data_IF_395172917815
#
_entry.id   IF_395172917815
#
_cell.length_a   1.000
_cell.length_b   1.000
_cell.length_c   1.000
_cell.angle_alpha   90.00
_cell.angle_beta   90.00
_cell.angle_gamma   90.00
#
_symmetry.space_group_name_H-M   'P 1'
#
loop_
_entity.id
_entity.type
_entity.pdbx_description
1 polymer ?
#
# COMPACT_ATOMS: atom_id res chain seq x y z
N UNK A 1 -10.21 7.68 1.69
CA UNK A 1 -9.98 6.85 0.51
C UNK A 1 -10.56 7.87 -0.58
N UNK A 2 -9.39 7.41 -1.92
CA UNK A 2 -9.86 7.96 -2.95
C UNK A 2 -11.38 7.09 -3.83
N UNK A 3 -11.88 7.72 -4.21
CA UNK A 3 -12.80 7.27 -5.17
C UNK A 3 -12.37 6.63 -6.21
N UNK A 4 -12.51 5.21 -6.01
CA UNK A 4 -12.47 4.37 -7.18
C UNK A 4 -12.93 4.33 -8.38
N UNK A 5 -12.95 4.67 -9.41
CA UNK A 5 -13.95 5.08 -10.69
C UNK A 5 -13.47 3.89 -11.75
N UNK A 6 -14.38 3.96 -12.38
CA UNK A 6 -14.21 2.75 -13.87
C UNK A 6 -13.08 3.13 -14.69
N UNK A 7 -12.37 4.51 -14.87
CA UNK A 7 -11.00 4.41 -15.12
C UNK A 7 -9.79 3.63 -14.29
N UNK A 8 -10.05 4.03 -13.23
CA UNK A 8 -9.23 3.31 -12.25
C UNK A 8 -9.16 1.55 -12.26
N UNK A 9 -10.73 1.29 -12.56
CA UNK A 9 -10.74 -0.19 -12.74
C UNK A 9 -9.98 -0.44 -14.31
N UNK A 10 -10.29 0.33 -15.18
CA UNK A 10 -9.93 0.01 -16.65
C UNK A 10 -8.20 -0.33 -16.19
N UNK A 11 -7.43 1.04 -15.41
CA UNK A 11 -6.06 1.00 -15.14
C UNK A 11 -5.88 -0.19 -14.70
N UNK A 12 -6.82 -0.74 -13.55
CA UNK A 12 -6.74 -1.88 -13.24
C UNK A 12 -6.05 -3.24 -14.26
N UNK A 13 -7.21 -3.07 -14.87
CA UNK A 13 -6.96 -4.46 -15.77
C UNK A 13 -6.26 -4.14 -16.88
N UNK A 14 -5.41 -3.02 -17.28
CA UNK A 14 -4.82 -3.10 -18.40
C UNK A 14 -3.10 -2.80 -18.00
N UNK A 15 -2.83 -2.89 -16.51
CA UNK A 15 -1.68 -2.81 -16.02
C UNK A 15 -1.08 -1.67 -15.76
N UNK A 16 -2.14 -0.53 -16.19
CA UNK A 16 -1.95 1.03 -16.37
C UNK A 16 -0.67 1.37 -14.92
N UNK A 17 0.48 2.33 -15.46
CA UNK A 17 1.17 2.56 -14.19
C UNK A 17 0.69 4.48 -13.51
N UNK A 18 0.72 3.82 -12.29
CA UNK A 18 0.38 5.35 -11.62
C UNK A 18 1.14 6.67 -11.57
N UNK A 19 1.16 7.57 -11.80
CA UNK A 19 1.85 8.79 -11.95
C UNK A 19 1.89 9.63 -10.77
N UNK A 20 3.16 9.64 -10.48
CA UNK A 20 3.91 10.32 -9.24
C UNK A 20 3.53 11.88 -9.42
N UNK A 21 2.34 12.37 -8.85
CA UNK A 21 2.13 13.76 -9.21
C UNK A 21 3.61 14.73 -8.23
N UNK A 22 4.63 14.22 -7.38
CA UNK A 22 5.69 14.70 -6.51
C UNK A 22 6.67 15.37 -8.01
N UNK A 23 7.68 16.14 -8.15
CA UNK A 23 8.22 16.61 -9.05
C UNK A 23 9.08 15.20 -8.43
N UNK A 24 9.90 14.98 -9.89
CA UNK A 24 11.30 13.79 -9.48
C UNK A 24 12.63 14.92 -9.07
N UNK A 25 13.25 14.43 -7.88
CA UNK A 25 13.87 15.11 -7.30
C UNK A 25 15.53 15.36 -7.53
N UNK A 26 15.88 13.63 -8.70
CA UNK A 26 17.42 13.81 -8.88
C UNK A 26 16.91 14.92 -10.09
N UNK A 27 17.87 15.51 -10.51
CA UNK A 27 17.85 16.58 -11.53
C UNK A 27 18.87 15.93 -13.15
N UNK A 28 18.63 14.72 -12.78
CA UNK A 28 19.60 13.77 -14.32
C UNK A 28 18.62 13.39 -14.84
N UNK A 29 17.48 13.62 -15.13
CA UNK A 29 16.42 13.36 -16.18
C UNK A 29 16.47 15.11 -17.26
N UNK A 30 16.30 15.87 -16.89
CA UNK A 30 15.63 17.32 -17.02
C UNK A 30 14.44 17.56 -16.09
N UNK A 31 13.81 19.07 -16.99
CA UNK A 31 12.87 19.44 -16.36
C UNK A 31 11.63 18.45 -16.89
N UNK A 32 10.81 19.04 -15.93
CA UNK A 32 9.07 17.95 -16.51
C UNK A 32 9.46 16.55 -16.37
N UNK A 33 10.08 15.94 -15.97
CA UNK A 33 10.50 14.38 -15.91
C UNK A 33 9.08 13.88 -15.19
N UNK A 34 8.91 13.14 -16.08
CA UNK A 34 7.36 12.14 -15.42
C UNK A 34 7.91 10.94 -14.98
N UNK A 35 7.46 10.13 -13.57
CA UNK A 35 7.81 8.82 -13.04
C UNK A 35 6.82 8.23 -12.41
N UNK A 36 6.65 6.85 -12.48
CA UNK A 36 5.31 6.69 -12.15
C UNK A 36 5.58 5.41 -11.26
N UNK A 37 4.13 4.86 -10.49
CA UNK A 37 4.69 3.21 -9.89
C UNK A 37 4.17 2.31 -10.63
N UNK A 38 4.17 1.44 -11.33
CA UNK A 38 3.61 0.02 -11.77
C UNK A 38 3.24 -0.78 -11.03
N UNK A 39 1.93 -1.42 -11.11
CA UNK A 39 1.24 -2.54 -10.38
C UNK A 39 2.37 -3.56 -10.09
N UNK A 40 2.54 -3.93 -8.85
CA UNK A 40 3.70 -5.47 -8.82
C UNK A 40 2.92 -6.78 -9.48
N UNK A 41 3.68 -7.42 -9.92
CA UNK A 41 3.17 -8.39 -9.93
C UNK A 41 3.06 -9.63 -8.77
N UNK A 42 1.99 -10.79 -8.88
CA UNK A 42 2.45 -11.52 -8.07
C UNK A 42 3.70 -11.83 -7.18
N UNK A 43 4.67 -12.30 -8.10
CA UNK A 43 5.91 -12.92 -7.53
C UNK A 43 6.79 -11.46 -6.76
N UNK A 44 6.51 -10.26 -7.29
CA UNK A 44 7.02 -9.17 -6.71
C UNK A 44 6.28 -8.75 -5.45
N UNK A 45 4.86 -8.63 -5.01
CA UNK A 45 4.30 -8.95 -4.56
C UNK A 45 4.40 -9.73 -2.78
N UNK A 46 4.53 -10.92 -3.60
CA UNK A 46 5.09 -12.03 -2.66
C UNK A 46 6.38 -11.92 -1.79
N UNK A 47 7.11 -11.57 -2.48
CA UNK A 47 8.57 -11.15 -2.27
C UNK A 47 8.41 -9.93 -1.53
N UNK A 48 8.23 -9.12 -1.69
CA UNK A 48 7.63 -8.32 -0.35
C UNK A 48 7.15 -8.23 0.87
N UNK A 49 6.21 -9.42 0.96
CA UNK A 49 5.16 -9.89 2.36
C UNK A 49 6.65 -10.80 2.84
N UNK A 50 7.55 -11.27 1.74
CA UNK A 50 8.49 -12.63 2.60
C UNK A 50 9.38 -11.28 2.91
N UNK A 51 9.63 -10.28 2.76
CA UNK A 51 10.67 -9.32 3.51
C UNK A 51 10.01 -9.08 4.81
N UNK A 52 8.86 -8.30 4.34
CA UNK A 52 8.12 -7.75 5.54
C UNK A 52 8.25 -8.97 7.05
N UNK A 53 7.98 -10.00 6.66
CA UNK A 53 7.53 -11.02 7.61
C UNK A 53 8.92 -11.16 8.16
N UNK A 54 10.29 -11.20 7.55
CA UNK A 54 11.28 -11.52 7.84
C UNK A 54 11.96 -9.95 8.95
N UNK A 55 11.63 -8.91 8.60
CA UNK A 55 11.88 -7.96 9.18
C UNK A 55 10.59 -7.78 10.67
N UNK A 56 9.65 -8.22 10.18
CA UNK A 56 8.66 -8.59 11.75
C UNK A 56 9.37 -9.75 12.46
N UNK A 57 10.10 -11.11 12.11
CA UNK A 57 10.56 -12.25 12.87
C UNK A 57 11.67 -11.27 13.55
N UNK A 58 12.50 -10.42 12.92
CA UNK A 58 14.28 -9.82 13.88
C UNK A 58 13.31 -8.81 14.57
N UNK A 59 12.60 -8.20 14.18
CA UNK A 59 11.84 -7.18 15.60
C UNK A 59 11.30 -7.75 16.68
N UNK A 60 10.73 -8.90 16.11
CA UNK A 60 10.42 -9.48 17.24
C UNK A 60 11.48 -10.43 18.61
N UNK A 61 12.85 -10.83 18.06
CA UNK A 61 13.82 -11.04 18.75
C UNK A 61 14.37 -10.41 19.46
N UNK A 62 14.39 -9.24 19.05
CA UNK A 62 14.84 -7.95 20.14
C UNK A 62 14.79 -8.62 21.84
N UNK A 63 15.29 -8.39 22.17
CA UNK A 63 14.90 -8.00 23.86
C UNK A 63 13.96 -7.07 24.39
N UNK A 64 13.94 -6.35 23.79
CA UNK A 64 12.96 -5.36 24.25
C UNK A 64 11.65 -5.38 24.03
N UNK A 65 11.28 -6.07 23.18
CA UNK A 65 9.51 -6.60 22.75
C UNK A 65 9.35 -7.97 23.75
N UNK A 66 9.54 -8.43 24.66
CA UNK A 66 8.94 -8.85 25.65
C UNK A 66 8.96 -7.96 26.33
N UNK A 67 9.17 -7.17 26.89
CA UNK A 67 8.56 -5.59 27.89
C UNK A 67 7.28 -5.10 26.88
N UNK A 68 7.55 -4.77 25.41
CA UNK A 68 6.52 -4.44 24.51
C UNK A 68 5.21 -5.22 24.43
N UNK A 69 5.06 -6.36 24.90
CA UNK A 69 4.15 -7.72 24.58
C UNK A 69 3.36 -7.42 26.10
N UNK A 70 4.02 -6.85 27.06
CA UNK A 70 3.21 -6.76 28.38
C UNK A 70 2.21 -4.96 27.93
N UNK A 71 2.47 -4.39 27.23
CA UNK A 71 2.10 -3.11 27.47
C UNK A 71 0.74 -2.91 25.94
N UNK A 72 -0.59 -2.63 26.21
CA UNK A 72 -1.46 -2.03 25.30
C UNK A 72 -0.78 -1.42 24.09
N UNK A 73 -1.43 -1.19 23.07
CA UNK A 73 -1.24 -0.30 21.53
C UNK A 73 -1.06 1.35 22.19
N UNK A 74 -0.51 1.62 21.27
CA UNK A 74 -0.48 3.70 21.47
C UNK A 74 -1.64 3.54 21.93
N UNK A 75 -1.69 4.90 22.22
CA UNK A 75 -3.31 6.29 22.45
C UNK A 75 -3.18 6.25 20.61
N UNK A 76 -2.11 6.58 19.86
CA UNK A 76 -2.56 6.98 18.63
C UNK A 76 -2.81 5.95 17.77
N UNK A 77 -2.72 4.80 17.70
CA UNK A 77 -2.92 3.61 17.20
C UNK A 77 -4.37 3.37 17.43
N UNK A 78 -4.89 3.33 18.62
CA UNK A 78 -6.21 3.27 19.64
C UNK A 78 -7.41 3.94 18.28
N UNK A 79 -6.78 5.32 18.18
CA UNK A 79 -7.64 6.58 17.62
C UNK A 79 -7.31 6.30 16.52
N UNK A 80 -6.37 6.23 15.51
CA UNK A 80 -6.40 5.67 14.33
C UNK A 80 -7.35 4.62 14.18
N UNK A 81 -7.31 3.35 14.79
CA UNK A 81 -8.51 2.32 14.83
C UNK A 81 -9.80 2.64 14.66
N UNK A 82 -10.03 3.63 15.47
CA UNK A 82 -11.58 4.46 15.98
C UNK A 82 -11.44 4.82 14.65
N UNK A 83 -10.97 5.74 14.24
CA UNK A 83 -11.23 6.84 12.95
C UNK A 83 -11.21 6.01 11.75
N UNK A 84 -10.50 4.73 11.93
CA UNK A 84 -11.06 4.09 10.32
C UNK A 84 -12.29 3.46 10.62
N UNK A 85 -12.36 2.46 11.82
CA UNK A 85 -13.43 1.87 11.82
C UNK A 85 -14.76 2.94 11.80
N UNK A 86 -14.82 4.17 12.24
CA UNK A 86 -15.90 5.08 11.93
C UNK A 86 -15.86 5.43 10.72
N UNK A 87 -14.92 5.89 9.76
CA UNK A 87 -14.79 5.95 8.44
C UNK A 87 -15.41 5.04 7.27
N UNK A 88 -15.18 4.40 7.82
CA UNK A 88 -15.41 2.69 7.00
C UNK A 88 -17.22 2.72 7.18
N UNK A 89 -17.36 2.55 8.35
CA UNK A 89 -18.75 2.22 8.37
C UNK A 89 -19.87 3.38 8.30
N UNK A 90 -19.34 4.60 8.12
CA UNK A 90 -20.09 5.51 7.54
C UNK A 90 -20.35 5.50 6.29
N UNK A 91 -19.46 4.87 5.33
CA UNK A 91 -19.36 5.14 4.04
C UNK A 91 -19.81 3.76 3.63
N UNK A 92 -19.97 2.64 4.69
CA UNK A 92 -20.77 1.72 4.27
C UNK A 92 -22.09 1.55 4.42
N UNK A 93 -22.57 2.52 5.70
CA UNK A 93 -23.79 3.06 5.76
C UNK A 93 -24.44 4.02 4.75
N UNK A 94 -23.68 4.98 4.24
CA UNK A 94 -24.07 5.77 2.86
C UNK A 94 -24.04 4.90 1.44
N UNK A 95 -23.31 3.97 1.31
CA UNK A 95 -24.10 3.12 0.15
C UNK A 95 -24.83 2.55 -0.01
N UNK A 96 -25.07 1.65 1.70
CA UNK A 96 -26.11 0.66 1.96
C UNK A 96 -27.55 1.46 1.78
N UNK A 97 -27.68 2.88 2.14
CA UNK A 97 -28.26 3.86 2.28
C UNK A 97 -29.04 4.23 0.36
N UNK A 98 -28.44 3.87 -0.08
CA UNK A 98 -28.87 4.04 -1.50
C UNK A 98 -29.65 3.06 -2.27
N UNK A 99 -30.59 2.99 -3.30
CA UNK A 99 -31.70 2.90 -4.02
C UNK A 99 -31.18 1.72 -5.05
N UNK A 100 -29.97 2.39 -5.77
CA UNK A 100 -29.38 1.57 -6.49
C UNK A 100 -27.35 1.83 -6.68
N UNK A 101 -27.12 1.25 -6.68
CA UNK A 101 -25.60 1.63 -6.40
C UNK A 101 -24.97 0.80 -8.11
N UNK A 102 -23.85 1.70 -7.92
CA UNK A 102 -23.41 1.48 -9.56
C UNK A 102 -22.16 0.64 -9.52
N UNK A 103 -21.80 -0.01 -10.36
CA UNK A 103 -21.11 -1.33 -10.10
C UNK A 103 -19.76 -0.89 -9.55
N UNK A 104 -19.29 0.43 -9.71
CA UNK A 104 -17.94 0.59 -8.84
C UNK A 104 -18.31 0.96 -7.30
N UNK A 105 -19.50 1.51 -7.28
CA UNK A 105 -19.97 1.41 -5.49
C UNK A 105 -20.31 0.60 -5.46
N UNK A 106 -20.74 -0.67 -5.94
CA UNK A 106 -20.67 -2.19 -5.21
C UNK A 106 -19.85 -3.08 -4.78
N UNK A 107 -18.38 -2.83 -5.87
CA UNK A 107 -16.94 -3.10 -5.50
C UNK A 107 -16.59 -2.55 -4.48
N UNK A 108 -16.62 -1.32 -4.08
CA UNK A 108 -16.49 -0.30 -2.43
C UNK A 108 -16.33 -0.97 -2.11
N UNK A 109 -18.53 -1.41 -1.94
CA UNK A 109 -19.06 -1.99 -0.96
C UNK A 109 -18.23 -3.36 -0.62
N UNK A 110 -18.15 -3.79 -0.75
CA UNK A 110 -17.50 -5.15 -1.35
C UNK A 110 -16.47 -5.18 -0.20
N UNK A 111 -15.35 -4.05 -0.51
CA UNK A 111 -14.19 -3.97 -0.44
C UNK A 111 -13.99 -3.56 1.04
N UNK A 112 -14.77 -2.43 1.36
CA UNK A 112 -15.22 -1.86 2.53
C UNK A 112 -15.49 -2.65 4.01
N UNK A 113 -16.41 -3.69 3.47
CA UNK A 113 -16.72 -4.71 4.78
C UNK A 113 -15.86 -5.61 4.49
N UNK A 114 -15.36 -6.47 3.08
CA UNK A 114 -14.03 -7.10 4.00
C UNK A 114 -12.72 -6.22 4.50
N UNK A 115 -12.41 -4.87 4.44
CA UNK A 115 -11.74 -3.96 5.19
C UNK A 115 -11.86 -3.90 6.80
N UNK A 116 -13.31 -3.55 7.27
CA UNK A 116 -13.95 -3.96 8.22
C UNK A 116 -13.77 -4.80 9.07
N UNK A 117 -14.07 -6.09 8.83
CA UNK A 117 -13.73 -7.31 9.27
C UNK A 117 -12.27 -7.73 9.04
N UNK A 118 -11.38 -7.26 8.84
CA UNK A 118 -10.06 -7.81 8.50
C UNK A 118 -9.39 -6.69 9.65
N UNK A 119 -10.10 -5.63 10.01
CA UNK A 119 -9.29 -4.71 11.14
C UNK A 119 -8.99 -5.49 12.68
N UNK A 120 -8.15 -5.02 13.16
CA UNK A 120 -7.26 -5.91 13.87
C UNK A 120 -8.17 -5.46 15.41
N UNK A 121 -8.67 -6.45 16.21
CA UNK A 121 -9.56 -6.40 17.52
C UNK A 121 -8.48 -5.61 18.55
N UNK A 122 -8.37 -4.14 18.90
CA UNK A 122 -7.58 -3.52 19.95
C UNK A 122 -7.26 -4.58 21.21
N UNK A 123 -8.19 -5.53 21.77
CA UNK A 123 -7.89 -6.15 22.26
C UNK A 123 -6.94 -7.58 22.86
N UNK A 124 -6.80 -7.79 21.07
CA UNK A 124 -6.04 -8.83 20.86
C UNK A 124 -4.69 -8.63 20.12
N UNK A 125 -4.31 -7.25 20.13
CA UNK A 125 -3.22 -6.25 19.86
C UNK A 125 -2.64 -5.76 20.98
N UNK A 126 -1.47 -5.75 20.53
CA UNK A 126 -0.16 -5.43 21.71
C UNK A 126 0.76 -4.25 21.03
N UNK A 127 1.81 -3.82 21.80
CA UNK A 127 2.81 -2.75 21.91
C UNK A 127 3.31 -3.51 20.84
N UNK A 128 4.30 -3.99 21.25
CA UNK A 128 5.04 -5.25 20.22
C UNK A 128 4.48 -5.46 18.97
N UNK A 129 3.35 -5.56 18.78
CA UNK A 129 3.04 -5.69 17.41
C UNK A 129 2.80 -4.65 16.24
N UNK A 130 2.20 -3.34 17.15
CA UNK A 130 2.31 -2.38 16.57
C UNK A 130 4.01 -2.32 16.30
N UNK A 131 5.20 -1.87 16.49
CA UNK A 131 6.52 -1.80 16.50
C UNK A 131 6.83 -2.88 15.10
N UNK A 132 6.35 -4.12 15.26
CA UNK A 132 6.79 -5.29 14.37
C UNK A 132 6.00 -4.85 12.94
N UNK A 133 4.59 -5.24 12.94
CA UNK A 133 4.31 -4.35 12.14
C UNK A 133 4.46 -3.40 11.34
N UNK A 134 5.19 -2.32 12.19
CA UNK A 134 5.70 -0.70 11.10
C UNK A 134 6.78 -0.97 10.82
N UNK A 135 7.94 -1.85 11.85
CA UNK A 135 8.98 -2.35 10.56
C UNK A 135 8.59 -3.52 9.57
N UNK A 136 7.96 -4.21 9.80
CA UNK A 136 7.45 -4.69 8.61
C UNK A 136 6.91 -4.24 7.22
N UNK A 137 5.74 -3.55 7.38
CA UNK A 137 5.83 -2.68 6.45
C UNK A 137 6.65 -1.36 5.83
N UNK A 138 7.32 -1.15 6.44
CA UNK A 138 8.57 0.06 6.66
C UNK A 138 9.42 -0.91 5.51
N UNK A 139 9.66 -2.24 5.96
CA UNK A 139 10.73 -3.09 5.11
C UNK A 139 10.17 -3.42 3.86
N UNK A 140 8.75 -4.02 3.66
CA UNK A 140 8.31 -4.44 2.51
C UNK A 140 8.24 -3.48 1.20
N UNK A 141 7.87 -1.88 2.02
CA UNK A 141 7.61 -0.80 1.04
C UNK A 141 8.97 -0.22 0.55
N UNK A 142 9.94 -0.36 1.53
CA UNK A 142 11.04 0.20 0.77
C UNK A 142 11.75 -0.87 -0.29
N UNK A 143 11.52 -1.77 -0.26
CA UNK A 143 11.81 -2.98 -0.87
C UNK A 143 11.36 -2.79 -2.19
N UNK A 144 9.92 -2.88 -1.91
CA UNK A 144 9.11 -3.01 -3.35
C UNK A 144 9.45 -1.52 -4.73
N UNK A 145 9.54 -0.21 -4.15
CA UNK A 145 9.21 1.24 -4.23
C UNK A 145 10.28 1.21 -5.11
N UNK A 146 11.70 0.80 -5.05
CA UNK A 146 12.83 1.07 -6.22
C UNK A 146 12.78 -0.20 -7.39
N UNK A 147 11.70 -1.23 -7.16
CA UNK A 147 11.48 -2.16 -8.04
C UNK A 147 10.31 -1.91 -8.68
N UNK A 148 9.09 -0.87 -8.35
CA UNK A 148 8.05 -0.27 -8.71
C UNK A 148 8.35 1.05 -9.72
N UNK A 149 9.18 2.06 -9.02
CA UNK A 149 9.57 3.29 -9.85
C UNK A 149 9.85 3.23 -11.09
N UNK A 150 9.04 3.93 -12.08
CA UNK A 150 9.33 3.87 -13.25
C UNK A 150 9.18 4.78 -14.03
N UNK A 151 10.02 4.98 -15.51
CA UNK A 151 9.99 6.43 -16.21
C UNK A 151 8.63 5.97 -16.92
N UNK A 152 8.46 6.53 -17.85
CA UNK A 152 7.56 6.54 -18.92
C UNK A 152 7.11 5.70 -19.65
N UNK A 153 8.71 5.01 -20.56
CA UNK A 153 8.27 3.64 -21.45
C UNK A 153 8.33 2.53 -20.13
N UNK A 154 8.67 2.53 -18.92
CA UNK A 154 8.79 1.56 -18.07
C UNK A 154 10.26 0.99 -17.47
N UNK A 155 11.09 1.50 -18.04
CA UNK A 155 12.65 1.76 -17.42
C UNK A 155 12.42 2.02 -15.65
N UNK A 156 13.09 0.74 -15.21
CA UNK A 156 13.24 0.78 -13.49
C UNK A 156 14.14 2.41 -13.43
N UNK A 157 13.67 3.71 -12.86
CA UNK A 157 14.60 4.66 -12.51
C UNK A 157 15.82 4.07 -11.36
N UNK A 158 15.58 3.22 -10.15
CA UNK A 158 16.21 2.85 -8.98
C UNK A 158 16.47 1.60 -8.94
N UNK A 159 16.86 0.46 -10.24
CA UNK A 159 17.62 -0.66 -10.12
C UNK A 159 19.14 -0.99 -9.46
N UNK A 160 18.23 -1.16 -8.08
CA UNK A 160 19.15 -1.78 -6.77
C UNK A 160 20.22 -2.56 -7.34
N UNK A 161 20.41 -3.86 -7.85
CA UNK A 161 20.56 -4.44 -8.57
C UNK A 161 22.23 -3.94 -9.63
N UNK A 162 21.84 -2.54 -9.66
CA UNK A 162 23.37 -1.59 -10.36
C UNK A 162 23.66 -0.43 -9.63
N UNK A 163 24.98 -0.54 -9.56
CA UNK A 163 25.63 0.50 -8.40
C UNK A 163 24.75 1.65 -8.56
N UNK A 164 24.38 2.44 -10.00
CA UNK A 164 23.74 3.33 -10.35
C UNK A 164 22.39 3.83 -9.66
N UNK A 165 21.49 2.55 -9.96
CA UNK A 165 20.06 2.46 -9.35
C UNK A 165 20.14 2.68 -8.04
N UNK A 166 21.37 1.75 -7.16
CA UNK A 166 21.38 1.83 -5.82
C UNK A 166 21.85 3.53 -5.09
N UNK A 167 22.59 4.11 -6.21
CA UNK A 167 23.19 5.36 -5.43
C UNK A 167 21.72 6.43 -5.93
N UNK A 168 21.46 6.38 -6.79
CA UNK A 168 20.05 7.17 -7.60
C UNK A 168 18.76 6.87 -6.10
N UNK A 169 18.64 5.99 -5.53
CA UNK A 169 17.32 4.97 -4.41
C UNK A 169 18.29 6.10 -3.57
N UNK A 170 19.30 5.79 -2.98
CA UNK A 170 19.90 6.56 -1.95
C UNK A 170 19.86 7.77 -1.51
N UNK A 171 20.04 8.83 -2.41
CA UNK A 171 19.68 10.12 -2.80
C UNK A 171 18.68 10.69 -2.91
N UNK A 172 17.43 9.94 -3.23
CA UNK A 172 16.36 10.54 -3.42
C UNK A 172 15.41 11.32 -2.26
N UNK A 173 16.19 10.91 -0.84
CA UNK A 173 16.28 11.52 0.27
C UNK A 173 14.94 11.01 0.78
N UNK A 174 15.01 11.29 2.22
CA UNK A 174 13.68 10.12 2.90
C UNK A 174 12.10 10.57 2.45
N UNK A 175 12.23 12.13 2.65
CA UNK A 175 10.46 12.58 3.06
C UNK A 175 9.96 12.17 1.09
N UNK A 176 10.63 11.59 0.22
CA UNK A 176 10.15 11.66 -1.09
C UNK A 176 10.17 10.41 -0.83
N UNK A 177 11.17 9.30 -0.40
CA UNK A 177 10.49 7.70 -0.08
C UNK A 177 9.32 7.70 1.10
N UNK A 178 8.84 8.52 1.77
CA UNK A 178 8.14 8.74 2.50
C UNK A 178 6.41 9.14 1.49
N UNK A 179 6.68 9.70 0.34
CA UNK A 179 5.46 10.26 -0.17
C UNK A 179 5.25 9.27 -1.19
N UNK A 180 6.41 8.59 -1.74
CA UNK A 180 6.34 7.31 -2.51
C UNK A 180 4.99 6.25 -2.17
N UNK A 181 5.19 6.34 -0.89
CA UNK A 181 4.30 5.48 -0.15
C UNK A 181 2.98 5.35 -0.23
N UNK A 182 2.63 6.37 -0.81
CA UNK A 182 1.44 6.61 -0.47
C UNK A 182 0.41 6.08 -1.87
N UNK A 183 1.72 6.01 -3.16
CA UNK A 183 1.61 5.94 -4.57
C UNK A 183 0.94 4.50 -4.45
N UNK A 184 2.25 3.81 -3.72
CA UNK A 184 2.09 2.10 -3.76
C UNK A 184 1.40 1.66 -3.27
N UNK A 185 0.36 2.29 -2.02
CA UNK A 185 -0.70 1.96 -1.26
C UNK A 185 -2.02 2.12 -2.63
N UNK A 186 -2.14 3.36 -2.94
CA UNK A 186 -2.83 2.83 -4.54
C UNK A 186 -2.74 1.83 -5.19
N UNK A 187 -1.36 1.33 -6.06
CA UNK A 187 -0.68 0.40 -6.59
C UNK A 187 -1.16 -1.10 -6.42
N UNK A 188 -0.83 -1.30 -4.93
CA UNK A 188 -1.32 -2.47 -4.39
C UNK A 188 -3.01 -2.80 -4.22
N UNK A 189 -3.58 -1.24 -3.25
CA UNK A 189 -5.43 -1.71 -3.94
C UNK A 189 -5.69 -1.69 -5.29
N UNK A 190 -5.25 -1.05 -6.32
CA UNK A 190 -5.87 -1.58 -7.25
C UNK A 190 -5.28 -3.02 -7.75
N UNK A 191 -4.11 -3.87 -7.69
CA UNK A 191 -4.20 -5.37 -7.95
C UNK A 191 -4.99 -6.06 -7.10
N UNK A 192 -5.65 -5.34 -5.89
CA UNK A 192 -6.13 -6.33 -5.10
C UNK A 192 -7.66 -6.43 -5.41
N UNK A 193 -8.09 -5.04 -6.04
CA UNK A 193 -9.65 -4.73 -6.56
C UNK A 193 -9.78 -5.68 -8.15
N UNK A 194 -8.70 -5.88 -8.89
CA UNK A 194 -8.30 -6.49 -9.83
C UNK A 194 -8.50 -8.26 -9.63
N UNK A 195 -7.90 -8.58 -8.50
CA UNK A 195 -8.02 -10.36 -8.07
C UNK A 195 -9.30 -10.52 -7.31
N UNK A 196 -10.34 -9.43 -7.06
CA UNK A 196 -11.68 -9.80 -6.88
C UNK A 196 -12.55 -9.20 -7.97
N UNK A 197 -12.70 -8.19 -8.46
CA UNK A 197 -12.97 -8.14 -10.04
C UNK A 197 -13.34 -9.25 -10.50
N UNK A 198 -12.14 -9.85 -10.81
CA UNK A 198 -12.27 -11.14 -11.65
C UNK A 198 -12.77 -12.29 -11.07
N UNK A 199 -12.99 -12.78 -10.21
CA UNK A 199 -13.60 -13.56 -9.29
C UNK A 199 -15.10 -13.18 -9.59
N UNK A 200 -15.79 -12.44 -9.97
CA UNK A 200 -17.08 -11.73 -10.45
C UNK A 200 -16.81 -12.56 -12.44
N UNK A 201 -16.08 -11.85 -12.77
CA UNK A 201 -16.73 -12.29 -14.12
C UNK A 201 -16.06 -13.58 -14.64
N UNK A 202 -15.78 -14.46 -14.14
CA UNK A 202 -16.00 -16.10 -14.07
C UNK A 202 -17.38 -16.33 -13.67
N UNK A 203 -18.58 -16.12 -13.72
CA UNK A 203 -19.54 -16.43 -13.67
C UNK A 203 -20.99 -16.14 -14.79
N UNK A 204 -19.95 -15.91 -16.42
CA UNK A 204 -21.64 -15.81 -17.28
C UNK A 204 -21.06 -16.96 -17.94
#
# INVERSE_FOLDING_TARGET
MTKVTTFDINRIVSGEKIEITIPYPLNDQGEGFKWFVMQPTDWLYDMGLAVGEAAEAETYALPEMETMRKLPPSKDWLNQQTISRRRTQNRITELEGKKKLTPEEDLELIGLRDYLDRLIDPNTYNRADEIAATNANRARDLWLLPRLVVDEKGTLLFDTSTAEGEHRWQNIGRKTRLQLRGFLAQAIVLVTIAKNSDAGLSSS
#
